data_IF_922149140340
#
_entry.id   IF_922149140340
#
_cell.length_a   1.000
_cell.length_b   1.000
_cell.length_c   1.000
_cell.angle_alpha   90.00
_cell.angle_beta   90.00
_cell.angle_gamma   90.00
#
_symmetry.space_group_name_H-M   'P 1'
#
loop_
_entity.id
_entity.type
_entity.pdbx_description
1 polymer ?
#
# COMPACT_ATOMS: atom_id res chain seq x y z
N UNK A 1 -12.89 23.86 -1.98
CA UNK A 1 -11.28 23.65 -2.99
C UNK A 1 -10.15 23.27 -2.35
N UNK A 2 -9.58 23.19 -0.94
CA UNK A 2 -8.30 22.98 -0.69
C UNK A 2 -7.80 21.69 -1.04
N UNK A 3 -8.86 20.83 -0.28
CA UNK A 3 -8.69 19.04 -0.56
C UNK A 3 -8.65 18.48 -1.29
N UNK A 4 -9.05 19.39 -2.90
CA UNK A 4 -9.19 18.61 -4.17
C UNK A 4 -7.55 18.87 -4.47
N UNK A 5 -6.65 19.89 -4.38
CA UNK A 5 -5.60 20.22 -4.42
C UNK A 5 -4.59 19.78 -4.09
N UNK A 6 -5.08 18.96 -2.47
CA UNK A 6 -4.10 18.32 -1.62
C UNK A 6 -3.90 17.10 -1.91
N UNK A 7 -5.46 16.39 -2.75
CA UNK A 7 -5.01 15.21 -3.32
C UNK A 7 -4.63 14.77 -4.79
N UNK A 8 -4.97 16.25 -5.50
CA UNK A 8 -3.59 16.38 -6.56
C UNK A 8 -2.37 16.10 -6.58
N UNK A 9 -1.94 17.15 -5.46
CA UNK A 9 -0.77 16.89 -4.95
C UNK A 9 -0.11 15.85 -4.48
N UNK A 10 -1.04 15.23 -3.94
CA UNK A 10 -0.42 13.51 -3.32
C UNK A 10 0.03 13.07 -4.63
N UNK A 11 -1.15 13.01 -5.65
CA UNK A 11 -1.76 11.96 -6.73
C UNK A 11 -0.21 12.25 -7.50
N UNK A 12 0.39 13.65 -8.10
CA UNK A 12 1.26 13.58 -8.72
C UNK A 12 2.94 13.76 -8.08
N UNK A 13 2.72 13.76 -6.93
CA UNK A 13 4.25 13.35 -5.81
C UNK A 13 4.08 11.94 -6.03
N UNK A 14 3.03 11.04 -5.84
CA UNK A 14 3.27 9.41 -6.11
C UNK A 14 3.49 9.27 -7.68
N UNK A 15 2.96 9.73 -8.51
CA UNK A 15 3.32 9.88 -10.03
C UNK A 15 4.77 10.21 -9.94
N UNK A 16 5.34 11.32 -9.50
CA UNK A 16 6.43 11.86 -9.97
C UNK A 16 7.98 10.59 -9.02
N UNK A 17 7.52 10.42 -7.85
CA UNK A 17 8.24 9.65 -7.16
C UNK A 17 8.57 8.35 -7.80
N UNK A 18 7.59 7.73 -8.27
CA UNK A 18 7.34 6.47 -9.46
C UNK A 18 8.52 6.57 -10.38
N UNK A 19 8.45 7.62 -10.66
CA UNK A 19 8.87 7.70 -12.07
C UNK A 19 10.52 7.85 -12.03
N UNK A 20 10.86 8.89 -10.98
CA UNK A 20 12.27 9.14 -10.35
C UNK A 20 13.16 7.97 -9.57
N UNK A 21 12.68 7.46 -9.13
CA UNK A 21 13.15 6.41 -8.01
C UNK A 21 12.34 5.19 -8.11
N UNK A 22 12.18 4.38 -9.06
CA UNK A 22 11.50 3.51 -9.34
C UNK A 22 11.58 2.20 -8.42
N UNK A 23 12.81 1.71 -7.99
CA UNK A 23 13.72 1.32 -6.97
C UNK A 23 13.06 1.12 -5.85
N UNK A 24 12.97 2.58 -5.16
CA UNK A 24 12.32 3.17 -3.47
C UNK A 24 11.14 2.67 -3.51
N UNK A 25 10.49 3.01 -4.85
CA UNK A 25 8.98 2.90 -5.15
C UNK A 25 8.33 1.28 -4.97
N UNK A 26 9.07 0.48 -5.85
CA UNK A 26 8.87 -0.89 -5.73
C UNK A 26 8.82 -1.31 -4.57
N UNK A 27 10.09 -1.07 -3.57
CA UNK A 27 10.63 -1.20 -2.46
C UNK A 27 9.36 -0.92 -1.33
N UNK A 28 9.19 0.37 -1.78
CA UNK A 28 7.93 0.85 -0.73
C UNK A 28 6.35 0.41 -1.28
N UNK A 29 5.97 0.19 -1.99
CA UNK A 29 4.93 -0.30 -2.42
C UNK A 29 4.53 -1.90 -1.87
N UNK A 30 6.12 -2.42 -2.51
CA UNK A 30 5.96 -3.98 -2.45
C UNK A 30 6.16 -4.08 -0.99
N UNK A 31 6.44 -3.80 0.04
CA UNK A 31 6.57 -3.81 1.47
C UNK A 31 5.23 -3.64 2.08
N UNK A 32 4.14 -2.47 1.49
CA UNK A 32 2.72 -2.05 1.61
C UNK A 32 2.11 -3.27 1.36
N UNK A 33 2.40 -3.92 0.27
CA UNK A 33 1.38 -4.79 0.32
C UNK A 33 1.70 -6.37 0.31
N UNK A 34 3.20 -6.65 0.94
CA UNK A 34 3.36 -7.55 1.52
C UNK A 34 2.70 -7.33 3.23
N UNK A 35 2.72 -6.40 3.71
CA UNK A 35 2.24 -6.26 5.25
C UNK A 35 0.72 -6.14 5.09
N UNK A 36 -0.18 -5.89 3.98
CA UNK A 36 -1.65 -5.77 3.80
C UNK A 36 -1.65 -7.68 3.64
N UNK A 37 -0.93 -8.00 2.93
CA UNK A 37 -1.59 -9.94 2.67
C UNK A 37 -1.10 -10.46 3.60
N UNK A 38 0.40 -10.38 4.81
CA UNK A 38 0.25 -10.73 6.41
C UNK A 38 -1.02 -10.73 6.42
N UNK A 39 -1.55 -9.48 6.95
CA UNK A 39 -2.95 -9.13 8.28
C UNK A 39 -3.82 -9.93 7.56
N UNK A 40 -4.17 -10.03 5.77
CA UNK A 40 -5.06 -11.40 5.62
C UNK A 40 -4.65 -12.70 5.48
N UNK A 41 -3.36 -12.92 6.19
CA UNK A 41 -3.33 -14.33 6.47
C UNK A 41 -3.42 -14.90 7.58
N UNK A 42 -3.36 -13.38 8.45
CA UNK A 42 -3.70 -13.63 9.98
C UNK A 42 -5.31 -13.65 10.46
N UNK A 43 -6.04 -13.18 9.48
CA UNK A 43 -7.60 -13.24 9.60
C UNK A 43 -8.01 -14.78 9.05
N UNK A 44 -7.47 -15.50 7.71
CA UNK A 44 -7.49 -17.15 7.38
C UNK A 44 -7.09 -17.51 8.38
N UNK A 45 -5.81 -17.46 8.83
CA UNK A 45 -5.74 -18.60 10.24
C UNK A 45 -6.70 -18.42 11.40
N UNK A 46 -6.92 -17.22 11.94
CA UNK A 46 -8.12 -17.13 12.45
C UNK A 46 -8.99 -17.77 12.51
N UNK A 47 -9.88 -17.30 11.31
CA UNK A 47 -10.84 -18.14 11.10
C UNK A 47 -11.06 -19.54 10.45
N UNK A 48 -9.69 -20.71 10.11
CA UNK A 48 -9.23 -21.96 9.97
C UNK A 48 -9.80 -22.13 11.64
N UNK A 49 -8.34 -21.65 12.57
CA UNK A 49 -8.64 -22.19 13.65
C UNK A 49 -9.78 -22.10 14.38
N UNK A 50 -10.80 -21.35 14.39
CA UNK A 50 -12.37 -20.94 14.61
C UNK A 50 -13.10 -22.19 14.21
N UNK A 51 -13.04 -22.37 12.90
CA UNK A 51 -13.71 -23.98 12.54
C UNK A 51 -13.96 -24.88 12.56
N UNK A 52 -12.37 -25.31 12.76
CA UNK A 52 -11.23 -26.31 12.48
C UNK A 52 -11.51 -27.00 14.49
#
# INVERSE_FOLDING_TARGET
MPKKLLIWSLIAFAGFYLFTQPANAANAVGGAFSAVGDAFGSVITFLTALFS
#
